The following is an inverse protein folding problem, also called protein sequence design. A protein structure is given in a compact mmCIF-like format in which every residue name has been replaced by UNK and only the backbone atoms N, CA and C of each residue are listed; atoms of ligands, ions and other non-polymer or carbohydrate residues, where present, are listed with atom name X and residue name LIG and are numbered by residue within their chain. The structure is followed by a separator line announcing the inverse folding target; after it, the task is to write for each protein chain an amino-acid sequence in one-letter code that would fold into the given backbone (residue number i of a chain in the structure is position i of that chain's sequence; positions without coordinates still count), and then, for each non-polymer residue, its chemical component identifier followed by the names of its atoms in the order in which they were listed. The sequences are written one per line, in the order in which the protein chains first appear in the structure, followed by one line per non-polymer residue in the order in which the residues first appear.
data_IF_115779402803
#
_entry.id   IF_115779402803
#
_cell.length_a   1.000
_cell.length_b   1.000
_cell.length_c   1.000
_cell.angle_alpha   90.00
_cell.angle_beta   90.00
_cell.angle_gamma   90.00
#
_symmetry.space_group_name_H-M   'P 1'
#
loop_
_entity.id
_entity.type
_entity.pdbx_description
1 polymer ?
#
# COMPACT_ATOMS: atom_id res chain seq x y z
N UNK A 1 -9.63 -1.89 11.01
CA UNK A 1 -10.01 -1.68 9.97
C UNK A 1 -9.35 -2.89 8.72
N UNK A 2 -9.74 -3.14 8.15
CA UNK A 2 -9.38 -4.68 7.09
C UNK A 2 -7.93 -4.73 6.76
N UNK A 3 -7.03 -5.54 6.76
CA UNK A 3 -6.04 -5.87 6.17
C UNK A 3 -6.06 -5.77 4.72
N UNK A 4 -4.91 -5.04 4.31
CA UNK A 4 -4.84 -5.03 2.55
C UNK A 4 -5.10 -6.70 2.08
N UNK A 5 -6.10 -6.61 1.13
CA UNK A 5 -6.36 -7.90 0.44
C UNK A 5 -4.90 -8.44 -1.12
N UNK A 6 -4.47 -6.97 -1.28
CA UNK A 6 -3.70 -7.41 -2.65
C UNK A 6 -2.39 -6.37 -2.11
N UNK A 7 -1.21 -6.41 -2.88
CA UNK A 7 -0.18 -5.47 -2.74
C UNK A 7 0.60 -5.20 -3.81
N UNK A 8 0.96 -4.12 -4.66
CA UNK A 8 1.36 -3.75 -5.75
C UNK A 8 3.09 -3.67 -5.19
N UNK A 9 3.81 -4.49 -5.35
CA UNK A 9 5.33 -4.84 -4.98
C UNK A 9 6.44 -3.98 -5.86
N UNK A 10 5.62 -3.54 -6.83
CA UNK A 10 7.26 -3.04 -8.06
C UNK A 10 7.12 -3.44 -9.09
N UNK A 11 8.06 -3.58 -9.82
CA UNK A 11 9.46 -2.40 -9.34
C UNK A 11 9.42 -0.90 -9.74
N UNK A 12 10.35 -0.50 -9.24
CA UNK A 12 10.67 1.12 -9.89
C UNK A 12 10.78 1.33 -11.14
N UNK A 13 9.79 2.44 -11.99
CA UNK A 13 10.02 2.67 -13.03
C UNK A 13 8.78 1.60 -14.15
N UNK A 14 8.13 0.85 -13.39
CA UNK A 14 7.36 -0.31 -14.17
C UNK A 14 6.08 -0.23 -13.88
N UNK A 15 5.74 0.98 -13.86
CA UNK A 15 4.60 1.96 -14.54
C UNK A 15 3.59 2.22 -12.97
N UNK A 16 4.24 1.53 -11.85
CA UNK A 16 3.14 1.23 -10.27
C UNK A 16 2.53 2.62 -10.12
N UNK A 17 3.13 3.68 -10.69
CA UNK A 17 2.43 5.13 -10.35
C UNK A 17 0.48 5.00 -10.79
N UNK A 18 0.84 4.94 -12.26
CA UNK A 18 -0.26 4.76 -13.10
C UNK A 18 -1.08 3.66 -13.16
N UNK A 19 -0.91 1.83 -12.63
CA UNK A 19 -1.36 1.36 -11.99
C UNK A 19 -2.22 1.73 -10.88
N UNK A 20 -1.50 2.12 -10.22
CA UNK A 20 -2.42 3.09 -8.12
C UNK A 20 -3.26 3.66 -8.87
N UNK A 21 -3.39 4.69 -9.85
CA UNK A 21 -4.42 5.75 -10.01
C UNK A 21 -5.28 4.57 -10.91
N UNK A 22 -4.93 3.30 -11.83
CA UNK A 22 -6.14 2.68 -12.36
C UNK A 22 -6.96 2.35 -11.54
N UNK A 23 -6.46 1.34 -10.65
CA UNK A 23 -6.91 0.39 -9.62
C UNK A 23 -7.71 1.25 -8.83
N UNK A 24 -7.25 2.46 -8.22
CA UNK A 24 -8.36 3.37 -7.22
C UNK A 24 -9.71 3.48 -7.83
N UNK A 25 -10.15 3.90 -9.71
CA UNK A 25 -11.08 3.98 -9.88
C UNK A 25 -12.11 3.09 -10.14
N UNK A 26 -11.93 2.15 -9.23
CA UNK A 26 -12.62 0.89 -9.77
C UNK A 26 -13.68 1.27 -7.68
N UNK A 27 -14.75 1.20 -7.77
CA UNK A 27 -15.75 1.07 -6.96
C UNK A 27 -15.43 0.44 -5.71
N UNK A 28 -15.42 -0.92 -5.97
CA UNK A 28 -15.04 -1.84 -5.25
C UNK A 28 -13.42 -1.99 -4.11
N UNK A 29 -12.94 -1.33 -4.87
CA UNK A 29 -11.50 -0.89 -4.48
C UNK A 29 -10.84 0.42 -3.39
N UNK A 30 -10.16 -0.38 -2.33
CA UNK A 30 -9.77 1.13 -1.35
C UNK A 30 -8.48 1.23 -1.64
N UNK A 31 -7.77 2.00 -1.50
CA UNK A 31 -6.27 2.19 -1.38
C UNK A 31 -6.05 2.51 -0.30
N UNK A 32 -4.51 2.70 -0.04
CA UNK A 32 -4.32 3.16 1.22
C UNK A 32 -3.73 4.98 1.49
N UNK A 33 -3.35 5.59 2.38
CA UNK A 33 -3.57 6.80 2.86
C UNK A 33 -2.71 7.23 2.16
N UNK A 34 -1.76 6.64 1.86
CA UNK A 34 -0.17 7.08 1.13
C UNK A 34 -0.19 5.93 0.33
N UNK A 35 0.58 6.14 -0.48
CA UNK A 35 0.91 4.91 -2.16
C UNK A 35 1.85 4.06 -2.04
N UNK A 36 3.11 4.68 -1.11
CA UNK A 36 4.04 3.75 -0.45
C UNK A 36 4.32 4.01 0.92
N UNK A 37 3.94 3.22 1.34
CA UNK A 37 4.12 2.98 3.13
C UNK A 37 5.61 2.50 3.75
N UNK A 38 6.23 1.47 2.73
CA UNK A 38 7.79 1.34 3.10
C UNK A 38 7.65 0.30 4.32
N UNK A 39 6.31 -0.36 4.59
CA UNK A 39 6.58 -0.82 6.12
C UNK A 39 7.64 -2.42 6.01
N UNK A 40 7.68 -3.06 4.55
CA UNK A 40 8.40 -4.27 4.86
C UNK A 40 9.86 -3.82 4.33
N UNK A 41 10.55 -2.58 4.12
CA UNK A 41 11.40 -2.30 3.23
C UNK A 41 12.57 -1.41 4.37
N UNK A 42 11.34 -0.58 5.08
CA UNK A 42 12.07 0.15 6.37
C UNK A 42 12.08 -0.45 7.44
N UNK A 43 13.18 -0.18 8.31
CA UNK A 43 12.95 -0.99 9.69
C UNK A 43 12.31 -0.28 10.80
N UNK A 44 12.26 0.81 10.79
CA UNK A 44 11.75 1.86 11.58
C UNK A 44 10.46 2.18 11.03
N UNK A 45 9.66 1.09 9.71
CA UNK A 45 8.31 1.68 9.96
C UNK A 45 7.33 -0.04 10.32
N UNK A 46 8.44 -1.08 9.84
CA UNK A 46 8.41 -2.61 10.65
C UNK A 46 8.13 -3.00 11.84
N UNK A 47 9.04 -2.23 12.45
CA UNK A 47 9.37 -1.50 14.71
C UNK A 47 7.77 -1.39 14.46
N UNK A 48 6.83 -0.05 14.16
CA UNK A 48 5.53 0.04 14.19
C UNK A 48 4.36 -1.21 14.28
N UNK A 49 4.91 -2.44 14.02
CA UNK A 49 4.10 -3.37 13.85
C UNK A 49 2.98 -3.48 12.87
N UNK A 50 1.96 -4.78 13.26
CA UNK A 50 0.65 -4.98 11.64
C UNK A 50 -0.32 -3.96 12.34
N UNK A 51 -0.64 -3.19 13.42
CA UNK A 51 -1.45 -2.69 13.95
C UNK A 51 -1.39 -1.16 13.49
N UNK A 52 -0.63 -0.84 13.27
CA UNK A 52 0.06 0.63 12.66
C UNK A 52 0.04 0.48 11.28
N UNK A 53 0.61 -1.10 10.42
CA UNK A 53 -0.22 -1.26 9.08
C UNK A 53 -1.12 -1.17 8.97
N UNK A 54 -1.94 -1.55 9.30
CA UNK A 54 -3.17 -1.57 9.45
C UNK A 54 -4.24 -0.20 9.34
N UNK A 55 -3.79 0.25 10.32
CA UNK A 55 -4.46 1.63 10.33
C UNK A 55 -4.11 2.42 9.44
N UNK A 56 -3.26 2.42 8.41
CA UNK A 56 -3.13 3.10 6.85
C UNK A 56 -3.77 2.84 5.87
N UNK A 57 -4.75 1.91 6.16
CA UNK A 57 -6.12 1.95 5.04
C UNK A 57 -7.54 1.89 5.74
#
# INVERSE_FOLDING_TARGET
MPAPTFLCIGAQKCGTTWLASAVAQHPEVGTGRKKELHFFDQRAAYERGLDWYESQF
#
